data_IF_382279847000
#
_entry.id   IF_382279847000
#
_cell.length_a   1.000
_cell.length_b   1.000
_cell.length_c   1.000
_cell.angle_alpha   90.00
_cell.angle_beta   90.00
_cell.angle_gamma   90.00
#
_symmetry.space_group_name_H-M   'P 1'
#
loop_
_entity.id
_entity.type
_entity.pdbx_description
1 polymer ?
#
# COMPACT_ATOMS: atom_id res chain seq x y z
N UNK A 1 14.85 -0.84 7.41
CA UNK A 1 14.74 -0.44 5.67
C UNK A 1 14.40 1.05 5.57
N UNK A 2 15.21 1.34 4.42
CA UNK A 2 15.13 3.01 4.02
C UNK A 2 14.06 3.01 2.97
N UNK A 3 13.68 3.71 2.97
CA UNK A 3 12.62 4.07 1.69
C UNK A 3 12.23 5.37 0.90
N UNK A 4 12.02 5.69 -0.42
CA UNK A 4 11.35 7.11 -0.77
C UNK A 4 10.32 7.12 -1.79
N UNK A 5 9.92 8.14 -1.62
CA UNK A 5 8.62 7.73 -2.60
C UNK A 5 8.01 9.62 -3.15
N UNK A 6 8.27 9.87 -4.30
CA UNK A 6 7.63 10.99 -4.92
C UNK A 6 6.41 10.96 -4.70
N UNK A 7 5.36 11.33 -4.25
CA UNK A 7 3.24 11.41 -4.02
C UNK A 7 3.01 12.88 -4.99
N UNK A 8 1.86 12.51 -5.05
CA UNK A 8 1.21 13.14 -6.39
C UNK A 8 0.59 14.92 -4.92
N UNK A 9 0.90 14.30 -3.94
CA UNK A 9 0.41 16.28 -3.49
C UNK A 9 -0.74 15.61 -2.54
N UNK A 10 -1.81 14.23 -3.09
CA UNK A 10 -2.87 13.72 -2.36
C UNK A 10 -2.86 12.74 -1.52
N UNK A 11 -1.50 11.92 -1.62
CA UNK A 11 -0.86 11.39 -0.28
C UNK A 11 -0.14 11.65 0.76
N UNK A 12 -1.32 10.92 2.05
CA UNK A 12 -0.05 11.45 3.54
C UNK A 12 0.19 10.56 3.95
N UNK A 13 1.74 11.07 4.33
CA UNK A 13 2.39 9.84 5.17
C UNK A 13 1.91 9.80 6.52
N UNK A 14 1.39 8.59 6.81
CA UNK A 14 0.63 8.35 8.26
C UNK A 14 2.27 7.87 9.35
N UNK A 15 2.71 9.00 9.53
CA UNK A 15 3.61 8.77 10.72
C UNK A 15 3.57 9.98 12.20
N UNK A 16 4.01 8.89 13.39
CA UNK A 16 4.00 9.64 14.26
C UNK A 16 3.51 11.10 14.64
N UNK A 17 2.61 11.36 14.69
CA UNK A 17 2.33 13.31 15.17
C UNK A 17 1.55 13.50 13.46
N UNK A 18 0.97 12.76 12.89
CA UNK A 18 0.48 13.00 11.67
C UNK A 18 -1.19 13.76 11.74
N UNK A 19 -1.68 13.82 12.98
CA UNK A 19 -2.66 13.96 13.23
C UNK A 19 -2.68 15.57 13.69
N UNK A 20 -1.85 15.98 14.21
CA UNK A 20 -1.49 16.97 14.90
C UNK A 20 -1.11 17.96 13.33
N UNK A 21 -0.25 17.23 12.83
CA UNK A 21 -0.01 18.15 11.41
C UNK A 21 -1.38 18.53 10.55
N UNK A 22 -2.09 17.36 10.19
CA UNK A 22 -3.12 17.69 9.24
C UNK A 22 -4.30 19.12 10.44
N UNK A 23 -4.18 18.72 11.91
CA UNK A 23 -5.02 19.88 12.83
C UNK A 23 -4.52 20.99 12.88
N UNK A 24 -2.81 21.11 12.33
CA UNK A 24 -2.34 22.69 12.81
C UNK A 24 -1.83 23.08 10.99
N UNK A 25 -2.73 22.34 9.98
CA UNK A 25 -2.70 22.96 8.23
C UNK A 25 -3.84 22.19 8.01
N UNK A 26 -4.97 22.73 8.16
CA UNK A 26 -6.74 22.39 7.67
C UNK A 26 -6.46 22.19 5.87
N UNK A 27 -7.11 20.57 5.86
CA UNK A 27 -7.27 19.98 4.18
C UNK A 27 -8.19 20.67 3.53
N UNK A 28 -9.34 20.78 4.30
CA UNK A 28 -10.88 21.62 3.62
C UNK A 28 -11.13 22.99 4.34
N UNK A 29 -11.10 23.73 3.50
CA UNK A 29 -11.79 25.49 4.02
C UNK A 29 -13.21 25.33 4.88
N UNK A 30 -13.94 24.18 4.19
CA UNK A 30 -15.04 24.28 5.15
C UNK A 30 -15.25 23.91 6.95
N UNK A 31 -15.48 24.42 7.71
CA UNK A 31 -15.23 23.66 9.02
C UNK A 31 -16.32 22.41 9.26
N UNK A 32 -17.02 22.53 8.84
CA UNK A 32 -17.98 21.38 9.08
C UNK A 32 -17.13 20.28 8.24
N UNK A 33 -16.72 20.29 7.20
CA UNK A 33 -16.23 19.04 6.46
C UNK A 33 -14.83 18.32 7.24
N UNK A 34 -14.05 19.79 7.11
CA UNK A 34 -12.67 19.63 8.02
C UNK A 34 -12.73 19.14 9.40
N UNK A 35 -14.17 19.29 9.79
CA UNK A 35 -14.15 18.39 11.43
C UNK A 35 -14.70 17.01 10.78
N UNK A 36 -15.77 16.78 10.13
CA UNK A 36 -16.10 15.21 9.40
C UNK A 36 -14.33 14.61 9.08
N UNK A 37 -13.68 15.37 8.65
CA UNK A 37 -12.47 14.93 8.35
C UNK A 37 -11.50 14.39 9.39
N UNK A 38 -11.45 15.68 10.17
CA UNK A 38 -10.80 14.60 11.75
C UNK A 38 -11.32 13.83 12.46
N UNK A 39 -12.66 13.47 12.66
CA UNK A 39 -13.08 12.39 13.38
C UNK A 39 -12.71 11.09 12.60
N UNK A 40 -12.76 11.33 11.58
CA UNK A 40 -12.74 9.88 10.74
C UNK A 40 -10.87 9.83 10.92
N UNK A 41 -9.79 10.72 10.36
CA UNK A 41 -8.80 10.84 11.00
C UNK A 41 -8.33 10.20 12.20
N UNK A 42 -8.92 10.31 13.27
CA UNK A 42 -8.93 10.03 14.69
C UNK A 42 -9.38 8.33 14.86
N UNK A 43 -10.41 7.99 13.91
CA UNK A 43 -10.39 7.12 13.75
C UNK A 43 -9.36 6.09 13.34
N UNK A 44 -9.18 6.31 12.07
CA UNK A 44 -7.92 5.65 10.82
C UNK A 44 -6.65 5.80 12.19
N UNK A 45 -6.26 6.95 12.82
CA UNK A 45 -5.19 6.17 14.01
C UNK A 45 -5.05 5.66 15.07
N UNK A 46 -6.62 5.51 15.43
CA UNK A 46 -6.83 4.11 16.23
C UNK A 46 -6.57 2.78 16.09
N UNK A 47 -6.82 2.67 14.48
CA UNK A 47 -6.59 1.01 14.04
C UNK A 47 -5.49 0.84 14.15
N UNK A 48 -5.42 -0.49 15.00
CA UNK A 48 -3.80 -0.99 14.61
C UNK A 48 -3.14 -0.90 13.56
N UNK A 49 -1.84 -0.38 13.75
CA UNK A 49 -0.52 -0.10 12.29
C UNK A 49 -0.77 -1.70 12.30
N UNK A 50 -0.83 -2.37 11.01
CA UNK A 50 -0.25 -3.82 10.46
C UNK A 50 1.19 -3.75 10.75
N UNK A 51 1.19 -4.54 11.72
CA UNK A 51 2.96 -4.93 12.58
C UNK A 51 3.84 -5.39 11.11
N UNK A 52 3.35 -5.81 9.88
CA UNK A 52 4.39 -6.36 8.91
C UNK A 52 4.40 -4.65 8.07
N UNK A 53 3.31 -3.98 8.09
CA UNK A 53 4.01 -2.75 7.01
C UNK A 53 4.48 -1.92 7.82
N UNK A 54 5.61 -1.58 6.61
CA UNK A 54 6.74 -0.60 6.73
C UNK A 54 6.00 0.41 6.42
N UNK A 55 5.69 0.74 5.63
CA UNK A 55 4.57 2.32 5.59
C UNK A 55 3.18 2.10 5.32
N UNK A 56 2.46 3.27 5.76
CA UNK A 56 1.10 3.59 5.59
C UNK A 56 0.88 5.11 5.25
N UNK A 57 -0.29 5.16 4.35
CA UNK A 57 -0.52 6.36 3.75
C UNK A 57 -2.09 6.26 3.81
N UNK A 58 -2.29 7.83 3.59
CA UNK A 58 -3.83 8.12 3.29
C UNK A 58 -4.00 8.70 2.15
N UNK A 59 -4.53 8.16 1.05
CA UNK A 59 -4.72 9.01 -0.16
C UNK A 59 -6.24 10.27 0.11
N UNK A 60 -6.05 11.29 0.03
CA UNK A 60 -7.32 12.85 0.39
C UNK A 60 -7.87 13.17 -0.83
N UNK A 61 -8.89 12.19 -0.87
CA UNK A 61 -9.40 12.83 -2.51
C UNK A 61 -10.46 14.18 -3.16
N UNK A 62 -9.88 14.61 -4.08
CA UNK A 62 -9.97 15.98 -4.55
C UNK A 62 -11.48 16.34 -4.27
N UNK A 63 -12.08 15.17 -4.53
CA UNK A 63 -13.89 15.69 -3.81
C UNK A 63 -14.19 15.27 -2.43
N UNK A 64 -15.33 15.61 -1.50
CA UNK A 64 -16.17 14.79 -0.88
C UNK A 64 -16.12 13.67 -0.33
N UNK A 65 -15.16 12.52 -0.81
CA UNK A 65 -15.21 11.55 -0.90
C UNK A 65 -14.10 11.13 0.62
N UNK A 66 -14.98 10.26 1.03
CA UNK A 66 -14.05 8.93 2.29
C UNK A 66 -12.42 8.83 2.14
N UNK A 67 -11.39 8.82 2.69
CA UNK A 67 -9.86 8.62 2.05
C UNK A 67 -10.07 7.15 1.72
N UNK A 68 -8.88 6.83 0.90
CA UNK A 68 -8.45 5.29 1.02
C UNK A 68 -6.89 5.51 1.78
N UNK A 69 -7.01 3.75 2.43
CA UNK A 69 -5.94 3.86 3.46
C UNK A 69 -5.17 2.91 2.60
N UNK A 70 -3.69 3.54 2.56
CA UNK A 70 -2.62 2.54 1.54
C UNK A 70 -1.64 1.90 2.57
N UNK A 71 -1.29 0.76 2.72
CA UNK A 71 -0.33 -0.07 3.17
C UNK A 71 0.61 -1.12 2.53
N UNK A 72 1.88 -0.52 2.65
CA UNK A 72 3.02 -0.93 1.59
C UNK A 72 3.73 -2.19 2.83
N UNK A 73 4.03 -3.55 2.09
CA UNK A 73 4.89 -4.46 2.84
C UNK A 73 6.25 -4.90 1.83
N UNK A 74 6.90 -5.26 2.51
CA UNK A 74 8.12 -6.06 2.09
C UNK A 74 8.56 -7.17 2.60
N UNK A 75 8.74 -7.82 1.72
CA UNK A 75 9.40 -9.44 1.92
C UNK A 75 10.51 -10.09 1.15
N UNK A 76 11.36 -10.74 2.16
CA UNK A 76 12.44 -11.74 1.43
C UNK A 76 11.96 -12.09 0.16
N UNK A 77 12.58 -11.82 -0.74
CA UNK A 77 12.54 -12.63 -2.55
C UNK A 77 12.56 -13.88 -2.23
N UNK A 78 11.72 -14.80 -2.87
CA UNK A 78 11.56 -15.95 -2.61
C UNK A 78 11.01 -16.76 -4.26
N UNK A 79 12.22 -18.05 -4.59
CA UNK A 79 11.74 -18.56 -6.03
C UNK A 79 11.17 -17.78 -7.05
N UNK A 80 10.01 -18.56 -7.94
CA UNK A 80 9.64 -17.33 -8.85
C UNK A 80 8.85 -16.21 -8.65
N UNK A 81 9.46 -15.51 -9.68
CA UNK A 81 8.92 -13.88 -9.58
C UNK A 81 7.61 -13.92 -9.84
N UNK A 82 6.91 -14.38 -10.83
CA UNK A 82 5.41 -14.48 -11.20
C UNK A 82 4.63 -14.89 -10.40
N UNK A 83 5.03 -15.99 -9.69
CA UNK A 83 4.37 -17.19 -9.19
C UNK A 83 4.73 -16.58 -7.45
N UNK A 84 5.68 -15.95 -6.68
CA UNK A 84 5.72 -15.21 -5.98
C UNK A 84 4.65 -14.19 -5.66
N UNK A 85 5.27 -13.48 -6.23
CA UNK A 85 3.81 -12.28 -7.01
C UNK A 85 2.77 -12.21 -6.92
N UNK A 86 1.93 -13.06 -7.85
CA UNK A 86 0.74 -13.04 -8.17
C UNK A 86 -0.04 -14.02 -6.85
N UNK A 87 0.80 -14.20 -6.18
CA UNK A 87 -0.01 -15.25 -4.56
C UNK A 87 -0.05 -14.46 -3.64
N UNK A 88 1.02 -13.45 -3.41
CA UNK A 88 0.73 -11.85 -2.94
C UNK A 88 -0.38 -11.34 -2.85
N UNK A 89 -1.08 -11.05 -4.16
CA UNK A 89 -1.77 -10.59 -4.29
C UNK A 89 -3.61 -11.56 -5.26
N UNK A 90 -3.21 -12.49 -4.88
CA UNK A 90 -4.97 -13.41 -5.22
C UNK A 90 -5.23 -14.44 -3.54
N UNK A 91 -4.33 -14.17 -2.71
CA UNK A 91 -4.82 -15.18 -1.35
C UNK A 91 -5.07 -14.26 -0.55
N UNK A 92 -6.55 -14.43 0.13
CA UNK A 92 -6.69 -13.70 1.64
C UNK A 92 -7.88 -14.42 2.08
N UNK A 93 -8.10 -15.15 3.40
CA UNK A 93 -8.79 -15.27 3.81
C UNK A 93 -10.40 -15.35 3.80
N UNK A 94 -10.51 -13.76 3.63
CA UNK A 94 -12.06 -13.17 3.39
C UNK A 94 -12.39 -12.55 2.14
N UNK A 95 -11.50 -13.47 1.24
CA UNK A 95 -11.56 -12.97 0.15
C UNK A 95 -13.32 -13.48 -0.52
N UNK A 96 -13.89 -12.60 -1.15
CA UNK A 96 -15.26 -13.13 -2.00
C UNK A 96 -15.24 -12.89 -3.18
N UNK A 97 -15.00 -14.32 -3.71
CA UNK A 97 -15.02 -14.69 -5.23
C UNK A 97 -13.61 -14.43 -5.75
N UNK A 98 -13.35 -15.16 -7.10
CA UNK A 98 -11.73 -15.22 -7.64
C UNK A 98 -11.87 -13.57 -7.94
N UNK A 99 -10.25 -13.13 -7.35
CA UNK A 99 -9.48 -12.39 -7.93
C UNK A 99 -8.68 -12.82 -8.52
N UNK A 100 -8.19 -12.06 -10.13
CA UNK A 100 -7.37 -12.52 -11.12
C UNK A 100 -5.97 -11.04 -10.64
N UNK A 101 -4.89 -11.88 -11.32
CA UNK A 101 -3.95 -10.89 -11.22
C UNK A 101 -3.80 -10.94 -12.38
N UNK A 102 -3.29 -9.57 -12.83
CA UNK A 102 -3.04 -9.21 -14.09
C UNK A 102 -1.80 -8.54 -14.37
N UNK A 103 -0.95 -8.74 -15.23
CA UNK A 103 0.65 -8.48 -15.19
C UNK A 103 0.40 -6.47 -15.97
N UNK A 104 0.76 -5.74 -15.34
CA UNK A 104 0.56 -4.11 -15.45
C UNK A 104 1.83 -3.53 -15.88
N UNK A 105 2.45 -2.95 -16.68
CA UNK A 105 3.71 -2.23 -17.14
C UNK A 105 3.52 -0.91 -16.63
N UNK A 106 4.13 0.01 -15.53
CA UNK A 106 4.15 1.39 -15.25
C UNK A 106 4.71 1.91 -16.18
N UNK A 107 4.30 3.72 -16.00
CA UNK A 107 4.74 4.58 -17.50
C UNK A 107 6.49 4.25 -17.29
N UNK A 108 7.11 4.12 -16.09
CA UNK A 108 8.79 3.82 -16.25
C UNK A 108 9.17 2.80 -17.00
N UNK A 109 8.26 1.84 -16.95
CA UNK A 109 8.77 0.63 -17.71
C UNK A 109 8.42 -0.40 -17.09
N UNK A 110 8.30 -0.14 -14.96
CA UNK A 110 8.53 -0.77 -14.17
C UNK A 110 7.67 -2.20 -14.25
N UNK A 111 7.76 -3.39 -14.38
CA UNK A 111 6.67 -4.12 -14.06
C UNK A 111 6.17 -4.81 -13.28
N UNK A 112 4.74 -5.05 -12.68
CA UNK A 112 3.88 -4.96 -12.05
C UNK A 112 3.29 -6.09 -11.63
N UNK A 113 2.53 -6.66 -10.71
CA UNK A 113 1.08 -7.47 -10.52
C UNK A 113 0.35 -6.97 -10.11
N UNK A 114 -1.07 -6.50 -10.73
CA UNK A 114 -1.97 -5.97 -9.80
C UNK A 114 -3.44 -6.63 -10.02
N UNK A 115 -4.60 -6.86 -8.83
CA UNK A 115 -5.50 -6.85 -8.40
C UNK A 115 -6.39 -6.27 -7.50
N UNK A 116 -7.78 -6.04 -8.24
CA UNK A 116 -8.82 -5.57 -7.47
C UNK A 116 -9.72 -6.86 -6.94
N UNK A 117 -9.86 -6.70 -5.80
CA UNK A 117 -11.12 -7.88 -4.95
C UNK A 117 -11.82 -7.51 -4.17
N UNK A 118 -13.04 -8.08 -3.60
CA UNK A 118 -13.93 -7.95 -2.58
C UNK A 118 -13.31 -9.04 -1.26
N UNK A 119 -13.67 -8.02 -0.37
CA UNK A 119 -13.38 -8.69 0.67
C UNK A 119 -14.57 -8.79 1.97
N UNK A 120 -14.65 -9.66 2.73
CA UNK A 120 -15.58 -9.65 3.76
C UNK A 120 -15.17 -8.94 4.90
N UNK A 121 -15.33 -7.91 5.43
CA UNK A 121 -15.09 -7.18 6.73
C UNK A 121 -16.48 -7.52 7.93
N UNK A 122 -16.20 -8.83 8.96
CA UNK A 122 -17.06 -8.97 10.08
C UNK A 122 -16.08 -8.43 11.23
N UNK A 123 -17.39 -7.47 11.83
CA UNK A 123 -17.38 -7.26 13.36
C UNK A 123 -18.16 -8.40 14.33
N UNK A 124 -17.74 -7.96 15.63
CA UNK A 124 -17.70 -9.40 16.47
C UNK A 124 -19.68 -9.23 16.63
N UNK A 125 -20.09 -8.22 16.26
CA UNK A 125 -21.69 -8.40 16.26
C UNK A 125 -22.58 -8.93 15.28
N UNK A 126 -21.59 -9.84 14.12
CA UNK A 126 -21.76 -10.86 12.38
C UNK A 126 -22.02 -9.69 11.35
N UNK A 127 -22.42 -8.21 11.77
CA UNK A 127 -22.29 -7.63 10.22
C UNK A 127 -21.09 -7.61 9.63
N UNK A 128 -21.69 -8.16 8.44
CA UNK A 128 -20.22 -8.68 7.09
C UNK A 128 -20.64 -7.05 5.99
N UNK A 129 -19.57 -6.39 6.24
CA UNK A 129 -19.71 -5.56 4.84
C UNK A 129 -19.04 -5.75 4.00
N UNK A 130 -18.45 -5.53 2.58
CA UNK A 130 -17.89 -5.87 1.72
C UNK A 130 -17.11 -4.54 1.15
N UNK A 131 -15.31 -4.63 1.35
CA UNK A 131 -14.53 -4.19 1.31
C UNK A 131 -14.10 -4.47 -0.05
N UNK A 132 -13.59 -3.44 -0.68
CA UNK A 132 -12.70 -3.63 -1.96
C UNK A 132 -11.19 -3.52 -1.51
N UNK A 133 -10.11 -3.83 -2.17
CA UNK A 133 -9.17 -3.90 -1.61
C UNK A 133 -8.68 -4.16 -3.45
N UNK A 134 -7.42 -2.79 -3.26
CA UNK A 134 -6.73 -3.24 -4.57
C UNK A 134 -5.19 -3.49 -4.65
N UNK A 135 -4.72 -4.18 -5.27
CA UNK A 135 -3.11 -4.96 -4.83
C UNK A 135 -2.32 -4.36 -5.94
N UNK A 136 -1.19 -3.76 -5.78
CA UNK A 136 -0.09 -4.17 -6.60
C UNK A 136 1.07 -4.61 -6.27
N UNK A 137 2.11 -5.81 -6.66
CA UNK A 137 3.10 -6.36 -6.14
C UNK A 137 4.27 -6.22 -7.29
N UNK A 138 5.27 -6.39 -6.70
CA UNK A 138 6.60 -6.13 -7.93
C UNK A 138 7.62 -6.40 -6.89
N UNK A 139 9.22 -6.90 -7.70
CA UNK A 139 10.00 -7.47 -6.92
C UNK A 139 11.34 -6.25 -7.41
N UNK A 140 11.79 -6.06 -6.02
CA UNK A 140 12.71 -5.37 -6.12
C UNK A 140 14.33 -5.00 -4.74
N UNK A 141 15.34 -5.31 -5.54
CA UNK A 141 16.03 -5.75 -4.58
C UNK A 141 16.35 -6.69 -3.69
N UNK A 142 15.88 -8.22 -4.18
CA UNK A 142 15.64 -8.99 -3.60
C UNK A 142 14.85 -8.78 -2.43
N UNK A 143 13.76 -8.00 -2.51
CA UNK A 143 12.49 -8.18 -2.19
C UNK A 143 11.08 -8.32 -2.78
N UNK A 144 10.19 -8.68 -2.66
CA UNK A 144 9.26 -8.40 -3.02
C UNK A 144 7.74 -7.84 -2.31
N UNK A 145 7.46 -6.67 -3.02
CA UNK A 145 6.82 -5.56 -2.14
C UNK A 145 4.97 -5.72 -2.91
N UNK A 146 4.61 -5.29 -2.09
CA UNK A 146 3.08 -5.52 -2.01
C UNK A 146 2.76 -4.08 -1.23
N UNK A 147 1.99 -3.31 -2.17
CA UNK A 147 1.16 -1.90 -1.82
C UNK A 147 -0.43 -2.96 -1.77
N UNK A 148 -0.93 -2.34 -1.01
CA UNK A 148 -2.85 -2.30 -0.39
C UNK A 148 -3.60 -1.73 -0.60
N UNK A 149 -4.07 -1.19 -0.99
CA UNK A 149 -5.66 0.02 -1.04
C UNK A 149 -6.52 -0.22 -0.21
N UNK A 150 -7.22 -0.13 0.86
CA UNK A 150 -7.93 -0.21 0.98
C UNK A 150 -9.49 0.94 0.87
N UNK A 151 -10.33 0.66 0.00
CA UNK A 151 -11.33 1.64 -0.70
C UNK A 151 -12.78 1.29 0.62
N UNK A 152 -13.20 2.55 0.85
CA UNK A 152 -14.46 2.40 1.60
C UNK A 152 -15.04 3.01 0.38
N UNK A 153 -15.11 2.79 -0.87
CA UNK A 153 -16.02 3.26 -1.43
C UNK A 153 -15.88 2.95 -2.96
N UNK A 154 -16.38 2.26 -4.01
CA UNK A 154 -16.39 1.66 -5.11
C UNK A 154 -15.88 2.74 -5.72
N UNK A 155 -16.83 4.15 -5.85
CA UNK A 155 -16.10 5.32 -6.25
C UNK A 155 -14.83 5.71 -6.66
N UNK A 156 -14.01 5.71 -5.10
CA UNK A 156 -12.62 5.83 -5.17
C UNK A 156 -12.15 5.16 -5.92
N UNK A 157 -12.44 4.18 -6.57
CA UNK A 157 -11.24 3.20 -7.86
C UNK A 157 -10.83 3.74 -8.58
N UNK A 158 -11.47 4.77 -9.72
CA UNK A 158 -11.11 5.59 -10.59
C UNK A 158 -10.13 6.51 -10.49
N UNK A 159 -10.11 7.17 -9.13
CA UNK A 159 -9.01 8.53 -8.41
C UNK A 159 -8.41 7.74 -7.95
N UNK A 160 -8.02 6.80 -7.30
CA UNK A 160 -7.06 6.18 -6.25
C UNK A 160 -5.71 5.52 -6.78
N UNK A 161 -7.02 4.26 -7.74
CA UNK A 161 -5.95 3.39 -8.49
C UNK A 161 -4.44 4.27 -9.41
N UNK A 162 -5.23 5.35 -10.29
CA UNK A 162 -3.75 6.37 -11.17
C UNK A 162 -2.89 6.98 -10.16
N UNK A 163 -3.45 7.06 -9.27
CA UNK A 163 -2.69 8.08 -8.24
C UNK A 163 -1.71 7.06 -7.19
N UNK A 164 -1.95 5.74 -7.16
CA UNK A 164 -1.22 4.31 -6.67
C UNK A 164 -0.20 4.18 -7.47
N UNK A 165 -0.39 3.73 -8.77
CA UNK A 165 0.24 3.28 -10.00
C UNK A 165 1.56 4.50 -10.03
N UNK A 166 0.65 5.99 -10.01
CA UNK A 166 2.42 6.67 -10.34
C UNK A 166 3.18 6.76 -8.43
N UNK A 167 2.53 6.74 -6.92
CA UNK A 167 3.10 6.24 -6.27
C UNK A 167 4.37 5.22 -5.98
N UNK A 168 3.56 4.00 -6.70
CA UNK A 168 4.26 2.67 -7.18
C UNK A 168 5.38 2.88 -8.00
N UNK A 169 5.18 3.40 -9.21
CA UNK A 169 6.46 4.23 -10.07
C UNK A 169 7.64 4.75 -9.66
N UNK A 170 7.39 5.42 -8.98
CA UNK A 170 8.44 6.01 -7.61
C UNK A 170 9.08 5.73 -6.47
N UNK A 171 8.54 4.47 -6.09
CA UNK A 171 8.75 4.16 -4.86
C UNK A 171 10.06 3.94 -5.12
N UNK A 172 10.96 3.80 -3.89
CA UNK A 172 12.81 3.29 -4.42
C UNK A 172 12.65 2.69 -2.70
N UNK A 173 13.55 1.69 -2.85
CA UNK A 173 14.31 1.07 -1.68
C UNK A 173 15.65 1.73 -1.75
N UNK A 174 16.19 2.22 -0.68
CA UNK A 174 17.46 2.65 -0.02
C UNK A 174 17.73 1.00 0.16
N UNK A 175 18.76 0.54 -0.58
CA UNK A 175 19.41 -0.54 -0.09
C UNK A 175 20.76 -0.18 0.68
N UNK A 176 20.89 -0.18 2.12
CA UNK A 176 22.01 0.09 2.86
C UNK A 176 23.17 -0.54 2.26
N UNK A 177 24.54 -0.28 2.04
CA UNK A 177 25.57 -0.57 1.48
C UNK A 177 26.11 -2.13 2.23
N UNK A 178 25.81 -1.91 3.69
CA UNK A 178 25.67 -3.09 4.00
C UNK A 178 24.79 -4.46 3.41
N UNK A 179 23.76 -4.18 3.21
CA UNK A 179 22.45 -4.82 3.00
C UNK A 179 23.26 -5.56 1.25
N UNK A 180 23.27 -4.56 0.88
CA UNK A 180 24.15 -4.82 -0.99
C UNK A 180 25.19 -5.79 -0.74
N UNK A 181 26.34 -5.78 0.06
CA UNK A 181 27.69 -6.22 0.62
C UNK A 181 26.67 -7.53 0.48
N UNK A 182 26.16 -7.52 1.88
CA UNK A 182 25.71 -9.14 2.12
C UNK A 182 25.12 -10.11 1.30
N UNK A 183 23.97 -9.24 0.46
CA UNK A 183 23.51 -10.18 -1.13
C UNK A 183 24.81 -10.10 -1.82
N UNK A 184 25.91 -9.95 -1.99
CA UNK A 184 26.94 -9.91 -2.72
C UNK A 184 27.67 -11.08 -2.82
N UNK A 185 28.03 -11.25 -1.03
CA UNK A 185 28.62 -12.48 -0.18
C UNK A 185 27.78 -13.75 -0.60
N UNK A 186 26.36 -13.57 -0.45
CA UNK A 186 25.45 -14.95 -0.06
C UNK A 186 25.50 -15.42 -1.88
N UNK A 187 25.79 -14.62 -2.86
CA UNK A 187 26.01 -15.35 -4.17
C UNK A 187 27.10 -15.60 -4.54
N UNK A 188 27.95 -16.05 -3.68
CA UNK A 188 29.37 -16.34 -4.10
C UNK A 188 29.20 -17.61 -3.31
N UNK A 189 28.96 -18.84 -3.32
CA UNK A 189 29.02 -19.99 -2.75
C UNK A 189 30.76 -20.32 -2.83
N UNK A 190 31.46 -20.81 -1.50
CA UNK A 190 32.79 -20.54 -1.79
C UNK A 190 33.23 -21.65 -2.37
N UNK A 191 33.72 -21.25 -3.03
CA UNK A 191 34.94 -22.43 -4.46
C UNK A 191 35.91 -22.10 -3.43
N UNK A 192 35.95 -22.91 -2.06
CA UNK A 192 37.60 -23.35 -2.20
C UNK A 192 37.63 -24.36 -1.00
N UNK A 193 37.26 -25.40 -1.39
CA UNK A 193 37.32 -27.04 -0.76
C UNK A 193 38.41 -27.79 -1.56
#
# INVERSE_FOLDING_TARGET
MNWSAQTDGNWVYVEPGWVEQLQAAPVYADVEVQQAFMEMVARIDRLPADEEAFARFLYLPSQLLAPALLDLYAYPSKGDETQALTQLITVGEDQQGPVQAEEHKLASGKVVYRSLGAFSDGDDVGHHSLRLTGFYAWRQHGNDLCARVLFTSSAQVPEVMPALESLVDNLELEVSELEAAQSMFAAFPSQLG
#
